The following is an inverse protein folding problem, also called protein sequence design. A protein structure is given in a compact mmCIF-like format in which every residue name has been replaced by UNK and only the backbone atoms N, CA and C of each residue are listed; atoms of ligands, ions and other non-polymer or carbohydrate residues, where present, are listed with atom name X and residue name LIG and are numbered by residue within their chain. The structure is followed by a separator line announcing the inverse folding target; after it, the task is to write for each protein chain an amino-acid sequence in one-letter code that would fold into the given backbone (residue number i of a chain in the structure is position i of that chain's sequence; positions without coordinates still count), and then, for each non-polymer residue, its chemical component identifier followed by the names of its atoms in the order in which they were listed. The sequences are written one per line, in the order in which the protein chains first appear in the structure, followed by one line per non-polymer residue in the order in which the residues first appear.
data_IF_636011971749
#
_entry.id   IF_636011971749
#
_cell.length_a   1.000
_cell.length_b   1.000
_cell.length_c   1.000
_cell.angle_alpha   90.00
_cell.angle_beta   90.00
_cell.angle_gamma   90.00
#
_symmetry.space_group_name_H-M   'P 1'
#
loop_
_entity.id
_entity.type
_entity.pdbx_description
1 polymer ?
#
# COMPACT_ATOMS: atom_id res chain seq x y z
N UNK A 1 -12.00 -5.41 -4.85
CA UNK A 1 -11.72 -4.50 -4.50
C UNK A 1 -11.50 -2.85 -5.34
N UNK A 2 -12.40 -2.15 -4.88
CA UNK A 2 -11.81 -0.85 -5.79
C UNK A 2 -10.37 -0.03 -5.60
N UNK A 3 -9.98 0.63 -6.14
CA UNK A 3 -8.80 1.75 -5.55
C UNK A 3 -8.97 2.21 -4.39
N UNK A 4 -10.03 2.64 -4.52
CA UNK A 4 -10.90 3.75 -3.02
C UNK A 4 -10.61 3.46 -1.89
N UNK A 5 -11.56 1.62 -1.93
CA UNK A 5 -11.04 0.87 -0.82
C UNK A 5 -9.78 0.49 -0.63
N UNK A 6 -8.81 0.00 -1.71
CA UNK A 6 -7.75 -0.38 -1.42
C UNK A 6 -6.77 0.90 -1.38
N UNK A 7 -7.11 1.94 -1.46
CA UNK A 7 -6.37 3.14 -0.65
C UNK A 7 -6.96 3.13 0.71
N UNK A 8 -7.99 3.03 1.32
CA UNK A 8 -8.56 3.29 2.72
C UNK A 8 -7.62 1.93 3.32
N UNK A 9 -7.90 0.72 3.08
CA UNK A 9 -6.80 -0.44 3.17
C UNK A 9 -5.74 -0.09 3.75
N UNK A 10 -5.00 0.32 2.65
CA UNK A 10 -3.74 0.99 2.89
C UNK A 10 -3.40 1.81 4.42
N UNK A 11 -4.34 2.70 4.49
CA UNK A 11 -4.13 3.91 5.13
C UNK A 11 -4.28 3.22 6.59
N UNK A 12 -5.56 2.56 6.83
CA UNK A 12 -5.51 1.76 8.04
C UNK A 12 -4.08 0.93 8.52
N UNK A 13 -3.20 0.52 7.55
CA UNK A 13 -1.82 -0.31 8.14
C UNK A 13 -1.09 0.96 8.65
N UNK A 14 -1.18 2.23 8.41
CA UNK A 14 -0.67 3.23 9.03
C UNK A 14 -1.19 3.88 10.95
N UNK A 15 -0.13 3.87 11.67
CA UNK A 15 -0.74 3.89 12.92
C UNK A 15 -0.74 5.65 13.58
N UNK A 16 0.16 6.39 12.60
CA UNK A 16 0.77 7.62 13.26
C UNK A 16 0.07 8.66 12.04
N UNK A 17 0.17 8.14 10.50
CA UNK A 17 -0.05 8.87 9.57
C UNK A 17 -1.62 9.13 9.26
N UNK A 18 -2.33 10.25 9.35
CA UNK A 18 -3.73 10.61 9.29
C UNK A 18 -4.11 9.88 7.78
N UNK A 19 -5.60 9.52 7.87
CA UNK A 19 -5.79 9.08 6.47
C UNK A 19 -5.84 9.56 5.28
N UNK A 20 -6.29 11.29 5.78
CA UNK A 20 -6.62 11.91 4.93
C UNK A 20 -5.64 12.06 3.94
N UNK A 21 -4.38 11.81 4.51
CA UNK A 21 -3.11 12.15 3.36
C UNK A 21 -2.78 11.26 2.66
N UNK A 22 -3.37 10.16 2.65
CA UNK A 22 -3.33 9.00 1.61
C UNK A 22 -4.53 9.02 0.03
N UNK A 23 -3.64 9.58 -1.15
CA UNK A 23 -4.61 9.89 -2.21
C UNK A 23 -3.80 8.24 -3.05
N UNK A 24 -4.66 7.90 -4.09
CA UNK A 24 -3.93 7.44 -4.96
C UNK A 24 -2.72 7.75 -5.39
N UNK A 25 -2.40 9.10 -5.35
CA UNK A 25 -1.49 9.94 -5.96
C UNK A 25 -0.25 9.57 -5.10
N UNK A 26 -0.70 9.11 -3.47
CA UNK A 26 0.59 9.51 -2.36
C UNK A 26 1.83 8.55 -2.55
N UNK A 27 2.88 8.86 -2.71
CA UNK A 27 4.24 8.00 -2.85
C UNK A 27 4.67 7.78 -1.45
N UNK A 28 3.89 6.84 -1.34
CA UNK A 28 4.14 5.95 0.84
C UNK A 28 5.67 6.19 0.88
N UNK A 29 6.27 5.99 -0.29
CA UNK A 29 8.11 5.57 0.43
C UNK A 29 8.29 7.15 0.76
N UNK A 30 7.81 8.07 0.84
CA UNK A 30 8.25 9.45 1.33
C UNK A 30 7.79 9.42 2.34
N UNK A 31 6.79 8.78 3.39
CA UNK A 31 6.13 9.01 4.46
C UNK A 31 6.90 8.36 5.77
N UNK A 32 6.83 9.56 6.72
CA UNK A 32 7.88 9.29 7.37
C UNK A 32 7.82 8.12 8.86
N UNK A 33 6.80 7.25 8.49
CA UNK A 33 6.33 6.03 8.85
C UNK A 33 6.75 4.84 8.10
N UNK A 34 6.68 4.93 6.88
CA UNK A 34 7.57 3.98 5.80
C UNK A 34 8.38 3.24 6.64
N UNK A 35 8.64 2.02 6.30
CA UNK A 35 9.90 1.33 6.72
C UNK A 35 9.69 0.02 6.34
N UNK A 36 10.72 -0.78 7.21
CA UNK A 36 10.36 -2.66 7.05
C UNK A 36 9.31 -3.12 7.59
N UNK A 37 8.51 -2.66 8.94
CA UNK A 37 7.35 -2.79 9.81
C UNK A 37 6.15 -2.74 8.57
N UNK A 38 6.24 -1.37 8.63
CA UNK A 38 4.89 -0.76 7.43
C UNK A 38 5.07 -1.69 6.32
N UNK A 39 6.42 -2.12 5.68
CA UNK A 39 6.66 -2.56 4.39
C UNK A 39 5.49 -4.30 4.42
N UNK A 40 5.84 -4.86 5.77
CA UNK A 40 5.44 -6.27 6.07
C UNK A 40 4.01 -6.06 6.03
N UNK A 41 3.32 -4.88 6.69
CA UNK A 41 1.97 -4.98 6.98
C UNK A 41 1.21 -4.81 5.45
N UNK A 42 2.42 -4.16 4.98
CA UNK A 42 1.13 -3.76 3.50
C UNK A 42 0.98 -5.13 3.00
N UNK A 43 2.42 -5.98 2.66
CA UNK A 43 2.29 -7.33 2.19
C UNK A 43 1.48 -8.51 2.70
N UNK A 44 0.98 -8.03 4.31
CA UNK A 44 0.50 -9.00 4.65
C UNK A 44 -1.18 -8.48 4.46
N UNK A 45 -1.48 -7.31 4.53
CA UNK A 45 -2.93 -6.53 3.75
C UNK A 45 -3.03 -7.18 2.62
N UNK A 46 -2.44 -6.77 1.67
CA UNK A 46 -2.82 -7.61 0.13
C UNK A 46 -2.80 -8.52 0.37
N UNK A 47 -2.15 -9.84 0.83
CA UNK A 47 -2.52 -11.09 0.98
C UNK A 47 -3.96 -11.61 1.00
N UNK A 48 -4.04 -10.72 2.54
CA UNK A 48 -5.48 -10.95 3.41
C UNK A 48 -6.58 -10.76 2.38
N UNK A 49 -6.58 -9.25 1.97
CA UNK A 49 -7.60 -8.87 1.39
C UNK A 49 -7.86 -8.87 0.02
N UNK A 50 -6.86 -8.98 -1.07
CA UNK A 50 -6.78 -9.93 -2.09
C UNK A 50 -6.56 -10.61 -2.41
N UNK A 51 -6.10 -11.75 -1.49
CA UNK A 51 -5.61 -12.93 -1.88
C UNK A 51 -3.98 -13.10 -3.12
N UNK A 52 -3.25 -11.53 -2.68
CA UNK A 52 -2.52 -11.80 -4.09
C UNK A 52 -1.01 -11.52 -3.37
N UNK A 53 0.19 -12.21 -3.95
CA UNK A 53 1.53 -11.93 -3.04
C UNK A 53 2.40 -10.80 -4.00
N UNK A 54 3.06 -9.90 -3.17
CA UNK A 54 3.46 -8.66 -3.52
C UNK A 54 4.65 -8.95 -2.37
N UNK A 55 5.73 -8.32 -2.71
CA UNK A 55 7.04 -8.56 -2.28
C UNK A 55 7.81 -7.35 -2.05
N UNK A 56 8.56 -7.35 -1.13
CA UNK A 56 9.57 -5.77 -0.89
C UNK A 56 10.11 -5.03 -2.59
N UNK A 57 10.32 -6.09 -3.56
CA UNK A 57 10.81 -5.23 -4.39
C UNK A 57 9.90 -4.81 -5.62
N UNK A 58 8.84 -5.49 -5.27
CA UNK A 58 7.53 -4.71 -5.89
C UNK A 58 7.07 -3.13 -5.09
N UNK A 59 7.04 -3.50 -3.70
CA UNK A 59 7.19 -1.77 -3.26
C UNK A 59 7.84 -1.05 -3.09
N UNK A 60 9.30 -1.55 -3.76
CA UNK A 60 10.38 -0.19 -3.85
C UNK A 60 10.12 0.22 -5.20
N UNK A 61 9.55 -1.12 -6.19
CA UNK A 61 9.13 -0.18 -7.61
C UNK A 61 8.60 0.54 -8.42
N UNK A 62 6.86 0.84 -7.07
CA UNK A 62 5.91 1.80 -7.19
C UNK A 62 6.34 2.88 -6.46
N UNK A 63 5.70 3.82 -7.20
CA UNK A 63 5.93 5.37 -6.84
C UNK A 63 4.64 5.22 -5.93
N UNK A 64 3.55 5.10 -6.29
CA UNK A 64 2.31 5.36 -5.51
C UNK A 64 1.34 4.59 -5.19
N UNK A 65 0.28 4.72 -4.32
CA UNK A 65 -0.46 3.47 -3.91
C UNK A 65 -1.45 3.18 -5.00
N UNK A 66 -1.65 3.95 -6.25
CA UNK A 66 -2.39 3.64 -7.43
C UNK A 66 -1.71 2.62 -8.05
N UNK A 67 0.12 3.00 -8.05
CA UNK A 67 0.50 1.93 -9.10
C UNK A 67 0.41 0.94 -8.35
N UNK A 68 0.56 0.54 -7.16
CA UNK A 68 0.81 -0.39 -6.29
C UNK A 68 -0.47 -1.03 -6.99
N UNK A 69 -1.18 -0.70 -6.60
CA UNK A 69 -2.98 -1.28 -6.73
C UNK A 69 -3.20 -1.92 -8.41
N UNK A 70 -2.40 -1.36 -8.92
CA UNK A 70 -2.22 -1.91 -10.75
C UNK A 70 -1.25 -2.95 -10.45
N UNK A 71 -0.51 -2.80 -9.93
CA UNK A 71 0.76 -4.21 -9.92
C UNK A 71 -0.48 -5.03 -9.38
N UNK A 72 -0.95 -5.22 -8.64
CA UNK A 72 -1.88 -6.31 -7.74
C UNK A 72 -3.07 -6.76 -8.60
N UNK A 73 -3.65 -6.04 -9.33
CA UNK A 73 -4.46 -6.12 -10.09
C UNK A 73 -3.90 -7.17 -11.26
N UNK A 74 -2.65 -6.46 -11.64
CA UNK A 74 -2.43 -7.08 -13.27
C UNK A 74 -1.60 -8.73 -12.82
N UNK A 75 -1.90 -9.45 -11.82
CA UNK A 75 -1.38 -10.74 -11.31
C UNK A 75 -1.95 -11.70 -11.52
#
# INVERSE_FOLDING_TARGET
MTLDEFVKAFAAEFDDTPEEVFTPETNYKELDEWGSLTALSIISMVDDELNERVTGADLRKCNSVEELFNLVESK
#
